data_IF_807853901667
#
_entry.id   IF_807853901667
#
_cell.length_a   1.000
_cell.length_b   1.000
_cell.length_c   1.000
_cell.angle_alpha   90.00
_cell.angle_beta   90.00
_cell.angle_gamma   90.00
#
_symmetry.space_group_name_H-M   'P 1'
#
loop_
_entity.id
_entity.type
_entity.pdbx_description
1 polymer ?
#
# COMPACT_ATOMS: atom_id res chain seq x y z
N UNK A 1 -13.03 3.91 -12.45
CA UNK A 1 -13.02 4.95 -12.47
C UNK A 1 -13.73 5.73 -13.91
N UNK A 2 -14.83 5.44 -14.82
CA UNK A 2 -15.68 5.62 -15.56
C UNK A 2 -16.51 5.77 -15.25
N UNK A 3 -17.01 5.03 -13.80
CA UNK A 3 -18.41 4.88 -13.34
C UNK A 3 -18.67 6.16 -12.55
N UNK A 4 -17.31 6.19 -11.66
CA UNK A 4 -17.42 7.38 -10.81
C UNK A 4 -17.29 8.69 -11.64
N UNK A 5 -16.71 9.22 -12.60
CA UNK A 5 -17.01 10.03 -13.45
C UNK A 5 -18.36 10.48 -13.95
N UNK A 6 -18.76 8.44 -14.80
CA UNK A 6 -20.20 9.73 -15.37
C UNK A 6 -21.25 9.82 -14.15
N UNK A 7 -21.20 9.28 -13.34
CA UNK A 7 -22.56 9.49 -11.76
C UNK A 7 -22.35 10.83 -11.23
N UNK A 8 -20.55 11.22 -11.03
CA UNK A 8 -20.44 12.52 -10.20
C UNK A 8 -20.43 13.84 -10.97
N UNK A 9 -20.30 13.11 -12.09
CA UNK A 9 -19.41 15.01 -13.70
C UNK A 9 -17.98 15.01 -13.03
N UNK A 10 -17.54 13.94 -11.95
CA UNK A 10 -16.17 14.49 -11.32
C UNK A 10 -14.69 13.62 -11.88
N UNK A 11 -13.93 13.85 -12.40
CA UNK A 11 -12.37 12.93 -12.17
C UNK A 11 -12.34 12.38 -11.16
N UNK A 12 -12.06 10.88 -11.25
CA UNK A 12 -11.97 10.14 -9.46
C UNK A 12 -10.62 11.30 -8.62
N UNK A 13 -9.53 11.83 -9.31
CA UNK A 13 -8.94 12.68 -9.14
C UNK A 13 -9.92 13.72 -7.91
N UNK A 14 -10.75 14.49 -8.40
CA UNK A 14 -11.49 15.44 -8.15
C UNK A 14 -12.29 15.00 -7.22
N UNK A 15 -12.55 13.96 -7.39
CA UNK A 15 -13.55 13.10 -6.77
C UNK A 15 -13.02 13.12 -4.74
N UNK A 16 -12.08 12.13 -4.88
CA UNK A 16 -11.06 11.86 -3.88
C UNK A 16 -10.37 13.12 -3.08
N UNK A 17 -9.68 13.82 -3.78
CA UNK A 17 -9.58 15.19 -3.55
C UNK A 17 -9.80 15.37 -2.39
N UNK A 18 -11.22 16.26 -1.65
CA UNK A 18 -11.88 16.72 -0.50
C UNK A 18 -12.14 15.17 0.47
N UNK A 19 -12.38 13.80 0.15
CA UNK A 19 -13.28 12.94 0.16
C UNK A 19 -11.14 12.15 1.32
N UNK A 20 -10.41 12.17 1.03
CA UNK A 20 -9.36 10.60 0.86
C UNK A 20 -8.31 11.57 0.89
N UNK A 21 -7.68 12.54 -0.25
CA UNK A 21 -6.32 13.07 0.00
C UNK A 21 -5.87 14.44 0.69
N UNK A 22 -6.95 14.98 0.86
CA UNK A 22 -6.89 16.11 1.27
C UNK A 22 -6.88 15.77 2.91
N UNK A 23 -7.59 15.13 3.17
CA UNK A 23 -7.95 14.20 4.67
C UNK A 23 -6.42 13.41 5.24
N UNK A 24 -6.08 12.78 4.43
CA UNK A 24 -4.64 11.82 4.54
C UNK A 24 -3.42 13.26 4.42
N UNK A 25 -3.65 14.21 3.87
CA UNK A 25 -2.27 15.43 3.58
C UNK A 25 -1.76 14.54 2.87
N UNK A 26 -2.47 14.10 1.64
CA UNK A 26 -1.39 13.87 0.56
C UNK A 26 -1.14 15.40 -0.53
N UNK A 27 -0.34 15.33 -0.25
CA UNK A 27 -0.01 16.99 -1.39
C UNK A 27 0.35 16.17 -2.64
N UNK A 28 -0.37 17.35 -3.74
CA UNK A 28 -0.30 17.36 -5.13
C UNK A 28 -0.36 15.47 -5.73
N UNK A 29 -1.41 15.04 -5.41
CA UNK A 29 -1.51 13.51 -5.99
C UNK A 29 -1.68 13.80 -7.49
N UNK A 30 -1.24 13.41 -8.42
CA UNK A 30 -1.23 12.78 -9.96
C UNK A 30 -1.46 11.90 -10.56
N UNK A 31 -2.72 11.94 -11.08
CA UNK A 31 -3.37 10.51 -11.91
C UNK A 31 -3.82 11.24 -13.61
N UNK A 32 -2.96 9.91 -13.97
CA UNK A 32 -3.08 10.37 -15.47
C UNK A 32 -4.43 9.90 -16.06
N UNK A 33 -4.25 9.93 -17.43
CA UNK A 33 -5.61 10.15 -17.93
C UNK A 33 -5.56 10.01 -19.18
N UNK A 34 -7.06 9.18 -19.78
CA UNK A 34 -6.72 8.76 -21.21
C UNK A 34 -7.19 9.80 -21.93
N UNK A 35 -7.48 9.99 -23.22
CA UNK A 35 -7.62 10.91 -24.33
C UNK A 35 -8.84 11.37 -24.11
N UNK A 36 -9.81 10.72 -23.36
CA UNK A 36 -11.38 11.10 -23.03
C UNK A 36 -11.28 11.70 -21.60
N UNK A 37 -10.72 12.32 -20.95
CA UNK A 37 -10.52 12.71 -19.92
C UNK A 37 -10.62 12.05 -18.62
N UNK A 38 -10.69 10.50 -18.56
CA UNK A 38 -10.88 9.62 -17.90
C UNK A 38 -9.70 8.88 -16.62
N UNK A 39 -9.53 9.75 -15.28
CA UNK A 39 -8.56 8.51 -14.94
C UNK A 39 -8.21 7.09 -15.09
N UNK A 40 -6.80 7.16 -15.25
CA UNK A 40 -6.27 5.45 -15.60
C UNK A 40 -6.83 4.84 -14.52
N UNK A 41 -7.77 4.17 -14.30
CA UNK A 41 -8.52 3.58 -13.05
C UNK A 41 -7.65 2.09 -12.41
N UNK A 42 -6.80 1.75 -13.37
CA UNK A 42 -5.94 0.32 -12.56
C UNK A 42 -4.62 1.02 -12.88
N UNK A 43 -3.99 2.22 -13.24
CA UNK A 43 -2.39 2.50 -13.06
C UNK A 43 -2.72 3.95 -13.21
N UNK A 44 -0.81 4.63 -13.30
CA UNK A 44 -0.79 6.17 -13.83
C UNK A 44 -1.19 6.93 -12.35
N UNK A 45 -1.26 6.45 -10.80
CA UNK A 45 -1.58 7.62 -9.65
C UNK A 45 0.02 7.66 -9.17
N UNK A 46 0.39 9.02 -9.21
CA UNK A 46 1.80 9.19 -8.71
C UNK A 46 1.48 9.36 -7.30
N UNK A 47 1.88 9.11 -6.05
CA UNK A 47 2.26 9.34 -4.90
C UNK A 47 3.63 8.97 -4.26
N UNK A 48 3.94 10.24 -3.13
CA UNK A 48 5.21 9.63 -2.44
C UNK A 48 5.02 8.37 -1.67
N UNK A 49 6.19 7.58 -1.61
CA UNK A 49 6.16 6.21 -0.50
C UNK A 49 5.52 6.82 0.99
N UNK A 50 5.45 7.80 1.10
CA UNK A 50 4.93 8.26 2.80
C UNK A 50 3.46 8.24 2.48
N UNK A 51 3.18 8.69 1.37
CA UNK A 51 1.38 8.71 1.36
C UNK A 51 0.46 7.38 0.89
N UNK A 52 1.54 6.25 0.16
CA UNK A 52 1.01 4.91 0.16
C UNK A 52 1.03 4.15 2.12
N UNK A 53 1.78 4.85 2.68
CA UNK A 53 2.03 4.53 3.67
C UNK A 53 0.71 5.04 4.68
N UNK A 54 1.11 6.66 4.21
CA UNK A 54 -0.67 6.70 5.05
C UNK A 54 -2.10 5.88 4.57
N UNK A 55 -2.31 5.79 3.14
CA UNK A 55 -3.13 4.87 2.75
C UNK A 55 -3.60 3.72 3.11
N UNK A 56 -2.06 2.60 3.75
CA UNK A 56 -2.04 1.60 4.27
C UNK A 56 -2.90 1.99 5.74
N UNK A 57 -2.12 2.51 6.64
CA UNK A 57 -2.73 2.75 8.03
C UNK A 57 -3.66 3.77 7.94
N UNK A 58 -5.04 4.20 6.67
CA UNK A 58 -6.19 4.13 6.81
C UNK A 58 -6.92 2.34 6.82
N UNK A 59 -6.30 1.85 5.71
CA UNK A 59 -7.14 0.71 6.19
C UNK A 59 -6.39 -0.32 7.23
N UNK A 60 -5.16 -0.11 7.78
CA UNK A 60 -5.09 -0.92 9.52
C UNK A 60 -6.27 -1.03 10.35
N UNK A 61 -6.20 1.03 10.25
CA UNK A 61 -7.30 1.87 11.34
C UNK A 61 -8.17 1.67 11.17
N UNK A 62 -9.41 0.90 9.79
CA UNK A 62 -10.41 0.44 9.72
C UNK A 62 -11.62 1.63 8.86
N UNK A 63 -10.57 1.93 8.14
CA UNK A 63 -11.04 3.82 7.57
C UNK A 63 -11.26 4.67 8.33
N UNK A 64 -10.33 4.95 9.75
CA UNK A 64 -10.55 5.46 10.46
C UNK A 64 -9.14 6.65 10.23
N UNK A 65 -9.52 7.83 10.24
CA UNK A 65 -8.50 8.85 10.09
C UNK A 65 -8.67 10.05 11.54
N UNK A 66 -7.43 10.13 11.96
CA UNK A 66 -7.89 10.86 13.24
C UNK A 66 -8.83 11.40 13.88
N UNK A 67 -9.66 10.06 14.18
CA UNK A 67 -11.38 10.25 15.14
C UNK A 67 -12.01 10.64 13.86
N UNK A 68 -11.95 10.87 12.52
CA UNK A 68 -13.01 10.81 11.58
C UNK A 68 -13.07 9.54 10.58
N UNK A 69 -14.26 9.18 10.24
CA UNK A 69 -14.40 7.59 9.60
C UNK A 69 -14.42 8.15 8.02
N UNK A 70 -13.62 8.02 7.31
CA UNK A 70 -13.16 8.33 5.98
C UNK A 70 -13.86 6.98 4.99
N UNK A 71 -13.51 5.93 5.43
CA UNK A 71 -14.12 5.05 4.55
C UNK A 71 -14.83 3.87 5.29
N UNK A 72 -16.12 3.45 5.43
CA UNK A 72 -17.01 2.65 6.53
C UNK A 72 -15.97 1.23 6.96
N UNK A 73 -15.83 0.69 8.18
CA UNK A 73 -14.83 0.08 9.04
C UNK A 73 -15.74 -1.17 8.10
N UNK A 74 -17.04 -1.45 7.99
CA UNK A 74 -17.10 -2.90 7.06
C UNK A 74 -16.72 -2.85 5.50
N UNK A 75 -17.00 -1.93 4.47
CA UNK A 75 -16.37 -2.32 3.51
C UNK A 75 -14.82 -2.47 3.27
N UNK A 76 -13.75 -1.70 4.75
CA UNK A 76 -12.58 -1.88 4.83
C UNK A 76 -12.20 -3.54 5.17
N UNK A 77 -13.11 -4.27 5.84
CA UNK A 77 -13.29 -5.51 6.69
C UNK A 77 -13.60 -6.45 4.88
N UNK A 78 -14.53 -6.29 4.33
CA UNK A 78 -14.89 -7.25 2.96
C UNK A 78 -14.07 -6.85 2.36
N UNK A 79 -13.29 -5.33 1.45
CA UNK A 79 -12.72 -5.23 0.81
C UNK A 79 -10.95 -6.11 0.95
N UNK A 80 -10.65 -6.09 1.77
CA UNK A 80 -9.44 -6.76 2.43
C UNK A 80 -9.30 -8.42 2.69
N UNK A 81 -10.76 -9.06 2.28
CA UNK A 81 -10.66 -10.71 3.04
C UNK A 81 -11.22 -11.42 1.61
N UNK A 82 -10.83 -12.52 1.70
CA UNK A 82 -11.13 -13.61 0.87
C UNK A 82 -12.25 -13.73 0.10
N UNK A 83 -12.61 -12.65 -1.31
CA UNK A 83 -13.89 -12.67 -2.11
C UNK A 83 -13.46 -14.01 -2.64
N UNK A 84 -12.51 -14.15 -3.71
CA UNK A 84 -12.05 -15.32 -4.70
C UNK A 84 -10.96 -15.50 -3.95
N UNK A 85 -11.08 -17.24 -4.80
CA UNK A 85 -9.43 -17.89 -4.74
C UNK A 85 -8.92 -17.40 -6.21
N UNK A 86 -7.49 -17.52 -5.85
CA UNK A 86 -6.65 -16.98 -7.16
C UNK A 86 -5.49 -18.08 -6.98
N UNK A 87 -5.44 -19.09 -6.36
CA UNK A 87 -4.60 -20.40 -6.01
C UNK A 87 -4.81 -21.12 -5.26
N UNK A 88 -4.06 -22.10 -4.59
CA UNK A 88 -3.95 -23.00 -3.34
C UNK A 88 -2.68 -23.58 -2.91
N UNK A 89 -1.59 -22.74 -3.52
CA UNK A 89 -0.41 -23.02 -2.71
C UNK A 89 -0.28 -21.94 -0.79
N UNK A 90 -0.23 -22.53 -0.06
CA UNK A 90 -0.38 -21.98 1.38
C UNK A 90 1.30 -20.99 0.88
N UNK A 91 1.90 -21.58 0.38
CA UNK A 91 3.49 -21.19 0.87
C UNK A 91 3.72 -19.99 -0.23
N UNK A 92 2.70 -19.53 -1.42
CA UNK A 92 2.75 -18.37 -2.20
C UNK A 92 1.85 -17.48 -1.93
N UNK A 93 2.66 -15.84 -1.85
CA UNK A 93 1.48 -14.85 -1.11
C UNK A 93 0.50 -14.95 -2.99
N UNK A 94 0.71 -15.02 -3.54
CA UNK A 94 0.13 -15.17 -4.87
C UNK A 94 -1.28 -16.40 -4.82
N UNK A 95 -1.19 -16.93 -3.79
CA UNK A 95 -2.33 -18.04 -3.55
C UNK A 95 -2.98 -17.97 -2.54
N UNK A 96 -3.27 -16.80 -1.85
CA UNK A 96 -3.49 -16.52 -0.89
C UNK A 96 -5.39 -15.72 -0.85
N UNK A 97 -5.90 -15.72 -1.73
CA UNK A 97 -7.09 -15.42 -2.38
C UNK A 97 -6.90 -13.55 -2.59
N UNK A 98 -8.20 -12.79 -3.40
CA UNK A 98 -8.51 -11.58 -3.61
C UNK A 98 -9.85 -10.92 -3.39
N UNK A 99 -9.47 -9.36 -2.91
CA UNK A 99 -10.90 -8.83 -2.50
C UNK A 99 -11.04 -7.50 -3.67
N UNK A 100 -12.28 -7.00 -3.94
CA UNK A 100 -11.81 -5.48 -4.23
C UNK A 100 -10.83 -4.92 -4.08
N UNK A 101 -9.95 -5.38 -5.21
CA UNK A 101 -8.58 -4.64 -5.45
C UNK A 101 -7.45 -4.28 -4.69
N UNK A 102 -7.38 -5.70 -3.70
CA UNK A 102 -6.59 -6.23 -2.99
C UNK A 102 -6.29 -7.42 -3.26
N UNK A 103 -4.92 -7.92 -2.44
CA UNK A 103 -4.24 -9.29 -2.58
C UNK A 103 -3.88 -9.50 -1.07
N UNK A 104 -4.74 -10.91 -0.70
CA UNK A 104 -4.19 -11.50 0.85
C UNK A 104 -2.85 -11.74 0.53
N UNK A 105 -2.30 -11.81 1.47
CA UNK A 105 -0.71 -12.84 1.66
C UNK A 105 -0.74 -13.56 2.41
N UNK A 106 0.64 -14.20 2.75
CA UNK A 106 0.71 -14.98 3.67
C UNK A 106 1.13 -14.26 5.01
N UNK A 107 1.16 -14.60 6.29
CA UNK A 107 0.68 -14.21 7.24
C UNK A 107 -0.50 -13.36 7.67
N UNK A 108 -1.38 -13.69 7.24
CA UNK A 108 -2.86 -13.01 7.27
C UNK A 108 -2.69 -11.58 6.76
N UNK A 109 -1.76 -11.44 6.00
CA UNK A 109 -1.46 -10.04 5.68
C UNK A 109 -2.49 -9.41 4.17
N UNK A 110 -2.34 -8.04 4.07
CA UNK A 110 -3.05 -7.61 2.40
C UNK A 110 -2.38 -6.69 1.91
N UNK A 111 -2.41 -6.86 0.97
CA UNK A 111 -1.83 -6.14 0.03
C UNK A 111 -2.42 -4.83 -1.46
N UNK A 112 -1.94 -3.54 -1.34
CA UNK A 112 -2.29 -3.49 -2.84
C UNK A 112 -0.69 -3.67 -3.45
N UNK A 113 -1.12 -4.15 -4.51
CA UNK A 113 0.10 -4.51 -5.50
C UNK A 113 0.32 -4.37 -7.22
N UNK A 114 1.42 -3.56 -7.28
CA UNK A 114 1.77 -2.61 -8.66
C UNK A 114 3.08 -3.25 -8.59
N UNK A 115 2.87 -2.93 -10.05
CA UNK A 115 4.10 -3.64 -11.07
C UNK A 115 5.35 -3.25 -10.99
N UNK A 116 5.99 -4.23 -10.79
CA UNK A 116 7.97 -3.76 -10.86
C UNK A 116 8.34 -3.66 -9.09
N UNK A 117 7.88 -4.05 -7.87
CA UNK A 117 7.50 -3.95 -7.09
C UNK A 117 6.80 -2.81 -6.10
N UNK A 118 5.80 -2.12 -6.46
CA UNK A 118 5.03 -1.38 -5.64
C UNK A 118 4.25 -2.43 -5.08
N UNK A 119 4.20 -1.85 -3.58
CA UNK A 119 3.44 -2.69 -2.43
C UNK A 119 3.19 -1.67 -1.39
N UNK A 120 2.20 -1.56 -0.89
CA UNK A 120 1.30 -1.34 0.60
C UNK A 120 0.92 -2.33 0.98
N UNK A 121 1.21 -2.96 2.09
CA UNK A 121 1.38 -3.99 2.56
C UNK A 121 0.65 -4.00 4.20
N UNK A 122 -0.59 -4.39 4.71
CA UNK A 122 -1.05 -3.98 5.67
C UNK A 122 -1.38 -5.14 6.44
N UNK A 123 -0.49 -5.04 7.92
CA UNK A 123 -0.21 -6.57 8.61
C UNK A 123 -1.06 -6.19 10.12
N UNK A 124 -2.16 -6.31 9.69
CA UNK A 124 -3.07 -6.29 10.97
C UNK A 124 -2.75 -6.97 12.24
N UNK A 125 -2.17 -7.62 12.57
CA UNK A 125 -1.35 -8.69 13.73
C UNK A 125 -0.67 -8.75 14.05
N UNK A 126 0.06 -7.01 13.31
CA UNK A 126 1.06 -6.70 13.86
C UNK A 126 1.10 -4.70 13.94
N UNK A 127 -0.19 -3.88 14.07
CA UNK A 127 -0.29 -2.70 13.93
C UNK A 127 0.48 -2.35 13.05
N UNK A 128 0.95 -2.50 12.21
CA UNK A 128 1.82 -2.48 11.22
C UNK A 128 1.64 -2.15 9.42
N UNK A 129 2.64 -1.03 8.78
CA UNK A 129 2.59 -0.73 7.62
C UNK A 129 3.60 -1.13 7.03
N UNK A 130 3.66 -1.42 5.71
CA UNK A 130 5.08 -1.20 4.95
C UNK A 130 4.92 -1.25 3.79
N UNK A 131 4.99 0.32 3.41
CA UNK A 131 4.84 0.82 1.85
C UNK A 131 6.77 0.78 1.14
N UNK A 132 6.88 0.56 -0.04
CA UNK A 132 7.48 -0.34 -0.86
C UNK A 132 7.72 0.01 -2.49
N UNK A 133 8.48 1.34 -2.65
CA UNK A 133 8.37 1.53 -4.28
C UNK A 133 10.04 1.44 -4.95
N UNK A 134 9.69 0.72 -5.92
CA UNK A 134 10.86 0.01 -6.28
C UNK A 134 10.74 -0.63 -7.69
N UNK A 135 12.02 -0.64 -8.61
CA UNK A 135 11.84 -1.45 -9.67
C UNK A 135 12.62 -2.32 -10.29
N UNK A 136 11.89 -3.64 -10.16
CA UNK A 136 12.59 -4.78 -9.72
C UNK A 136 11.70 -6.07 -10.43
N UNK A 137 11.61 -6.94 -11.63
CA UNK A 137 10.87 -7.66 -12.16
C UNK A 137 11.04 -9.22 -10.67
N UNK A 138 11.88 -8.96 -9.61
CA UNK A 138 11.33 -10.28 -8.75
C UNK A 138 10.48 -9.74 -7.42
N UNK A 139 9.65 -9.37 -8.08
CA UNK A 139 8.53 -8.77 -6.64
C UNK A 139 8.46 -9.96 -5.57
N UNK A 140 8.08 -11.32 -5.85
CA UNK A 140 8.52 -12.34 -4.63
C UNK A 140 9.86 -12.17 -3.61
N UNK A 141 10.66 -11.71 -4.29
CA UNK A 141 11.84 -11.38 -2.94
C UNK A 141 11.62 -10.18 -2.78
N UNK A 142 11.25 -9.47 -2.72
CA UNK A 142 10.63 -8.49 -1.90
C UNK A 142 9.91 -8.70 -0.91
N UNK A 143 8.52 -9.15 -1.44
CA UNK A 143 7.74 -9.55 0.22
C UNK A 143 8.63 -11.00 0.64
N UNK A 144 9.45 -11.54 0.60
CA UNK A 144 10.22 -11.99 1.31
C UNK A 144 11.28 -11.47 1.95
N UNK A 145 11.93 -10.46 1.50
CA UNK A 145 12.74 -9.27 2.43
C UNK A 145 11.98 -9.12 3.76
N UNK A 146 10.32 -8.53 3.39
CA UNK A 146 9.87 -8.22 4.51
C UNK A 146 9.61 -9.62 5.23
N UNK A 147 8.82 -10.74 5.55
CA UNK A 147 8.96 -11.33 6.11
C UNK A 147 9.77 -12.06 6.59
N UNK A 148 11.06 -12.68 5.96
CA UNK A 148 12.18 -13.26 6.63
C UNK A 148 13.09 -12.42 7.17
N UNK A 149 13.05 -11.01 7.08
CA UNK A 149 13.75 -9.67 8.01
C UNK A 149 12.98 -8.93 8.42
N UNK A 150 12.06 -8.15 8.08
CA UNK A 150 11.38 -7.12 9.05
C UNK A 150 10.30 -7.92 10.16
N UNK A 151 9.37 -8.98 9.98
CA UNK A 151 8.28 -9.68 10.42
C UNK A 151 9.10 -10.16 11.53
N UNK A 152 10.17 -10.69 11.85
CA UNK A 152 10.79 -11.50 13.13
C UNK A 152 11.37 -10.49 13.92
N UNK A 153 11.49 -9.57 13.19
CA UNK A 153 11.89 -8.10 14.40
C UNK A 153 10.94 -7.38 15.19
N UNK A 154 9.76 -7.40 14.62
CA UNK A 154 8.68 -6.87 15.16
C UNK A 154 8.67 -7.52 16.70
N UNK A 155 8.40 -6.72 17.84
CA UNK A 155 8.41 -7.15 19.33
C UNK A 155 7.68 -6.39 19.67
N UNK A 156 7.34 -6.18 21.23
CA UNK A 156 6.30 -5.08 22.15
C UNK A 156 7.26 -4.07 22.15
N UNK A 157 8.85 -4.53 22.73
CA UNK A 157 9.60 -3.65 23.36
C UNK A 157 10.29 -2.87 22.12
N UNK A 158 10.47 -1.37 22.22
CA UNK A 158 11.60 -1.13 21.59
C UNK A 158 13.16 -1.72 21.54
N UNK A 159 13.51 -1.40 20.10
CA UNK A 159 14.72 -1.92 19.92
C UNK A 159 15.70 -1.44 20.70
N UNK A 160 17.20 -1.69 21.32
CA UNK A 160 17.98 -0.94 21.56
C UNK A 160 18.79 0.09 20.82
N UNK A 161 19.11 1.12 20.61
CA UNK A 161 19.93 1.79 20.29
C UNK A 161 21.46 0.81 19.34
N UNK A 162 21.66 1.08 18.29
CA UNK A 162 22.43 0.48 17.75
C UNK A 162 22.87 1.47 16.06
N UNK A 163 24.10 2.00 17.43
CA UNK A 163 24.68 3.23 16.39
C UNK A 163 25.73 2.77 14.69
N UNK A 164 26.24 1.47 15.37
CA UNK A 164 27.03 1.15 14.46
C UNK A 164 25.80 0.63 13.25
N UNK A 165 25.06 0.13 13.21
CA UNK A 165 24.01 -0.52 12.28
C UNK A 165 23.40 0.71 11.85
N UNK A 166 22.80 1.93 12.49
CA UNK A 166 22.79 2.82 11.94
C UNK A 166 23.40 3.85 11.12
N UNK A 167 24.47 3.35 11.21
CA UNK A 167 25.43 4.43 10.05
C UNK A 167 26.11 3.85 9.26
N UNK A 168 25.69 1.90 9.37
CA UNK A 168 25.96 1.44 8.06
C UNK A 168 25.06 1.76 7.30
N UNK A 169 23.80 1.97 7.37
CA UNK A 169 22.55 2.51 7.11
C UNK A 169 22.47 3.77 6.47
N UNK A 170 23.07 4.76 7.07
CA UNK A 170 23.50 5.90 6.67
C UNK A 170 24.21 6.24 5.69
N UNK A 171 25.47 5.28 5.64
CA UNK A 171 26.56 5.56 4.77
C UNK A 171 25.79 4.59 3.40
N UNK A 172 25.28 3.55 3.64
CA UNK A 172 24.61 2.52 2.29
C UNK A 172 24.07 4.13 1.90
N UNK A 173 23.08 4.21 2.51
CA UNK A 173 21.59 5.37 1.29
C UNK A 173 22.70 6.13 0.79
N UNK A 174 23.43 7.34 1.77
CA UNK A 174 24.61 8.30 0.90
C UNK A 174 25.04 7.78 -0.16
N UNK A 175 25.37 6.56 -0.45
CA UNK A 175 26.25 6.35 -1.81
C UNK A 175 24.98 5.64 -2.71
N UNK A 176 23.85 5.53 -2.92
CA UNK A 176 22.90 5.29 -3.54
C UNK A 176 22.82 6.32 -4.53
N UNK A 177 23.26 6.18 -5.58
CA UNK A 177 22.57 7.15 -7.04
C UNK A 177 21.34 6.63 -7.41
N UNK A 178 20.43 7.11 -8.13
CA UNK A 178 19.40 6.84 -8.88
C UNK A 178 20.07 6.72 -10.16
N UNK A 179 20.16 5.80 -10.95
CA UNK A 179 20.03 5.85 -12.65
C UNK A 179 18.81 6.63 -13.26
N UNK A 180 19.18 7.85 -13.47
CA UNK A 180 18.05 8.59 -14.66
C UNK A 180 18.12 8.01 -15.85
#
# INVERSE_FOLDING_TARGET
SAIVQKVTGQTVLEYLTPRLFEPLNIEAPRWDQNPQGISLGGYGLFLKTEDIAKFGQLYLQGGQWHGQQLVPASWIQEATSKQVANGNDPASDWSQGYGFQFWRCRHNAVRGDGMNGQFCIVLPEFDAVVAITANTQNMQAVLNVVWDKLLPAFQPQPLAKNEAAETKVRDLVAGLKAAR
#
